data_IF_235703910739
#
_entry.id   IF_235703910739
#
_cell.length_a   1.000
_cell.length_b   1.000
_cell.length_c   1.000
_cell.angle_alpha   90.00
_cell.angle_beta   90.00
_cell.angle_gamma   90.00
#
_symmetry.space_group_name_H-M   'P 1'
#
loop_
_entity.id
_entity.type
_entity.pdbx_description
1 polymer ?
#
# COMPACT_ATOMS: atom_id res chain seq x y z
N UNK A 1 -14.03 -7.78 -16.58
CA UNK A 1 -13.54 -7.32 -15.63
C UNK A 1 -12.50 -6.05 -15.87
N UNK A 2 -12.18 -5.33 -15.49
CA UNK A 2 -11.35 -3.99 -15.93
C UNK A 2 -9.65 -4.96 -15.54
N UNK A 3 -8.84 -5.01 -16.88
CA UNK A 3 -7.69 -5.28 -16.32
C UNK A 3 -6.90 -4.51 -15.32
N UNK A 4 -5.88 -5.26 -14.35
CA UNK A 4 -5.57 -4.88 -13.50
C UNK A 4 -4.19 -4.34 -14.07
N UNK A 5 -3.69 -3.11 -13.86
CA UNK A 5 -2.41 -2.60 -14.15
C UNK A 5 -1.15 -2.35 -12.58
N UNK A 6 -0.36 -3.37 -12.97
CA UNK A 6 0.73 -2.96 -12.41
C UNK A 6 2.11 -2.90 -12.79
N UNK A 7 2.41 -2.05 -11.66
CA UNK A 7 4.52 -1.46 -12.34
C UNK A 7 5.35 -2.62 -11.01
N UNK A 8 5.83 -3.23 -11.85
CA UNK A 8 6.67 -4.15 -10.90
C UNK A 8 8.55 -3.40 -11.51
N UNK A 9 8.77 -2.89 -10.21
CA UNK A 9 10.28 -2.28 -10.64
C UNK A 9 10.84 -3.07 -9.49
N UNK A 10 12.64 -3.91 -10.63
CA UNK A 10 12.66 -4.85 -9.62
C UNK A 10 14.12 -5.35 -10.66
N UNK A 11 15.23 -5.26 -9.96
CA UNK A 11 16.86 -5.44 -11.12
C UNK A 11 17.01 -6.68 -11.46
N UNK A 12 16.02 -7.86 -10.67
CA UNK A 12 16.04 -9.03 -11.34
C UNK A 12 15.36 -9.46 -12.68
N UNK A 13 15.15 -9.16 -14.05
CA UNK A 13 14.54 -9.73 -15.24
C UNK A 13 14.17 -11.29 -14.90
N UNK A 14 14.76 -12.09 -14.12
CA UNK A 14 13.98 -13.19 -13.82
C UNK A 14 12.71 -13.50 -13.63
N UNK A 15 12.76 -12.89 -12.10
CA UNK A 15 12.28 -12.76 -11.50
C UNK A 15 10.35 -12.10 -12.13
N UNK A 16 10.72 -11.08 -12.64
CA UNK A 16 9.85 -10.24 -13.49
C UNK A 16 9.20 -10.79 -14.33
N UNK A 17 9.67 -11.26 -14.89
CA UNK A 17 9.57 -12.75 -16.46
C UNK A 17 8.31 -14.00 -15.96
N UNK A 18 8.90 -14.51 -14.74
CA UNK A 18 7.88 -15.32 -14.09
C UNK A 18 6.44 -14.80 -13.44
N UNK A 19 6.83 -13.58 -13.23
CA UNK A 19 5.97 -12.78 -12.40
C UNK A 19 4.93 -12.38 -13.54
N UNK A 20 5.16 -11.87 -14.64
CA UNK A 20 4.42 -11.30 -15.91
C UNK A 20 3.53 -12.58 -16.50
N UNK A 21 3.74 -13.77 -16.20
CA UNK A 21 3.69 -15.03 -17.14
C UNK A 21 2.24 -15.25 -16.24
N UNK A 22 2.88 -15.56 -14.87
CA UNK A 22 1.89 -16.11 -13.83
C UNK A 22 0.94 -14.72 -13.69
N UNK A 23 0.67 -14.00 -13.54
CA UNK A 23 0.07 -12.76 -13.00
C UNK A 23 -0.74 -12.32 -14.30
N UNK A 24 -0.20 -12.24 -15.96
CA UNK A 24 -1.35 -11.88 -16.64
C UNK A 24 -2.60 -13.09 -16.85
N UNK A 25 -1.76 -14.25 -16.29
CA UNK A 25 -3.24 -15.41 -16.81
C UNK A 25 -3.82 -14.95 -15.21
N UNK A 26 -3.70 -14.72 -14.52
CA UNK A 26 -5.06 -14.21 -13.36
C UNK A 26 -5.24 -12.69 -13.51
N UNK A 27 -5.40 -11.95 -14.55
CA UNK A 27 -5.78 -10.95 -14.48
C UNK A 27 -5.37 -9.64 -14.37
N UNK A 28 -3.64 -9.64 -14.33
CA UNK A 28 -3.36 -8.65 -13.54
C UNK A 28 -1.70 -8.58 -14.68
N UNK A 29 -2.22 -7.44 -15.66
CA UNK A 29 -0.91 -6.93 -16.30
C UNK A 29 -0.29 -6.26 -16.03
N UNK A 30 1.74 -6.81 -15.90
CA UNK A 30 2.54 -6.24 -15.56
C UNK A 30 3.33 -5.50 -16.69
N UNK A 31 3.99 -4.21 -16.17
CA UNK A 31 4.56 -3.70 -16.37
C UNK A 31 5.76 -3.51 -16.05
N UNK A 32 7.27 -3.81 -16.72
CA UNK A 32 8.50 -4.19 -15.54
C UNK A 32 9.65 -2.72 -16.22
N UNK A 33 10.09 -2.33 -15.03
CA UNK A 33 11.36 -1.34 -14.78
C UNK A 33 12.07 -1.88 -14.13
N UNK A 34 13.43 -2.08 -15.13
CA UNK A 34 14.98 -2.57 -14.19
C UNK A 34 15.83 -1.59 -13.12
N UNK A 35 15.00 -0.35 -12.76
CA UNK A 35 15.31 0.37 -12.29
C UNK A 35 14.59 1.41 -11.32
N UNK A 36 15.14 2.02 -10.12
CA UNK A 36 13.94 2.80 -9.70
C UNK A 36 13.84 4.23 -10.48
N UNK A 37 14.69 4.94 -11.18
CA UNK A 37 14.46 5.64 -11.93
C UNK A 37 13.73 5.66 -13.47
N UNK A 38 13.98 4.82 -13.73
CA UNK A 38 13.08 4.49 -14.83
C UNK A 38 11.45 3.98 -14.59
N UNK A 39 11.19 3.41 -13.44
CA UNK A 39 10.17 3.13 -12.67
C UNK A 39 9.41 4.69 -12.34
N UNK A 40 10.06 5.18 -11.60
CA UNK A 40 9.25 6.63 -11.45
C UNK A 40 9.12 7.41 -12.90
N UNK A 41 9.57 6.75 -14.21
CA UNK A 41 9.76 7.76 -15.31
C UNK A 41 7.99 7.40 -15.94
N UNK A 42 7.94 5.93 -15.75
CA UNK A 42 7.21 5.31 -15.53
C UNK A 42 5.44 5.75 -15.15
N UNK A 43 5.85 6.06 -14.13
CA UNK A 43 4.17 6.65 -13.00
C UNK A 43 4.49 7.99 -13.71
N UNK A 44 5.22 8.91 -14.22
CA UNK A 44 4.70 10.22 -14.66
C UNK A 44 4.00 9.89 -15.77
N UNK A 45 4.39 8.78 -16.87
CA UNK A 45 3.81 8.64 -17.97
C UNK A 45 2.58 7.71 -18.16
N UNK A 46 2.15 6.84 -17.07
CA UNK A 46 0.84 6.22 -17.05
C UNK A 46 0.45 5.96 -15.80
N UNK A 47 -0.49 5.72 -15.66
CA UNK A 47 -1.07 5.08 -14.60
C UNK A 47 -1.32 3.40 -13.96
N UNK A 48 -1.58 3.60 -13.18
CA UNK A 48 -1.19 1.79 -12.31
C UNK A 48 -1.86 1.74 -11.52
N UNK A 49 -3.01 0.68 -11.03
CA UNK A 49 -3.42 0.46 -9.96
C UNK A 49 -2.89 -0.17 -8.88
N UNK A 50 -1.33 -0.70 -9.36
CA UNK A 50 -0.56 -0.83 -8.07
C UNK A 50 0.70 -0.48 -8.62
N UNK A 51 1.55 -0.81 -7.66
CA UNK A 51 3.26 -1.11 -7.67
C UNK A 51 3.98 -2.02 -6.88
N UNK A 52 4.27 -3.08 -7.38
CA UNK A 52 5.66 -4.08 -6.54
C UNK A 52 6.80 -3.51 -6.99
N UNK A 53 7.23 -3.05 -5.84
CA UNK A 53 8.99 -2.75 -5.84
C UNK A 53 9.60 -3.60 -5.08
N UNK A 54 11.12 -3.34 -5.48
CA UNK A 54 12.18 -4.43 -4.64
C UNK A 54 12.88 -3.21 -3.85
N UNK A 55 13.24 -3.82 -2.78
CA UNK A 55 13.58 -2.85 -1.85
C UNK A 55 15.40 -2.77 -2.29
N UNK A 56 15.74 -3.69 -2.63
CA UNK A 56 17.16 -4.18 -3.16
C UNK A 56 17.87 -3.91 -4.51
N UNK A 57 17.54 -2.60 -5.15
CA UNK A 57 18.24 -2.50 -6.63
C UNK A 57 19.65 -1.50 -6.31
N UNK A 58 20.30 -1.45 -7.37
CA UNK A 58 21.49 -0.59 -7.31
C UNK A 58 21.04 0.91 -7.74
N UNK A 59 21.64 1.78 -7.51
CA UNK A 59 21.60 3.14 -7.51
C UNK A 59 20.24 3.56 -6.76
N UNK A 60 19.14 3.65 -7.26
CA UNK A 60 17.84 4.37 -6.35
C UNK A 60 17.57 3.26 -5.51
N UNK A 61 17.44 2.81 -4.71
CA UNK A 61 17.00 2.15 -3.94
C UNK A 61 14.71 2.21 -3.59
N UNK A 62 14.50 0.57 -2.94
CA UNK A 62 13.16 1.03 -3.23
C UNK A 62 12.51 1.48 -2.09
N UNK A 63 12.95 2.12 -0.95
CA UNK A 63 12.68 3.06 -0.14
C UNK A 63 12.59 4.21 -0.43
N UNK A 64 13.67 4.76 -1.32
CA UNK A 64 14.06 6.17 -1.94
C UNK A 64 13.05 5.93 -2.81
N UNK A 65 12.90 5.01 -3.65
CA UNK A 65 11.36 5.29 -4.87
C UNK A 65 10.00 5.21 -3.94
N UNK A 66 10.25 4.76 -3.01
CA UNK A 66 8.80 4.70 -2.29
C UNK A 66 8.39 6.46 -1.46
N UNK A 67 9.48 6.81 -1.05
CA UNK A 67 9.45 8.27 -0.69
C UNK A 67 9.53 9.37 -1.97
N UNK A 68 9.79 8.98 -2.90
CA UNK A 68 9.24 9.92 -3.74
C UNK A 68 7.88 10.28 -4.72
N UNK A 69 7.66 8.55 -4.68
CA UNK A 69 6.09 8.30 -5.25
C UNK A 69 5.33 8.78 -4.03
N UNK A 70 5.30 9.18 -2.78
CA UNK A 70 4.76 9.52 -1.49
C UNK A 70 4.50 10.77 -1.57
N UNK A 71 5.78 12.07 -1.81
CA UNK A 71 6.38 13.04 -1.98
C UNK A 71 5.35 13.82 -2.94
N UNK A 72 5.39 12.68 -3.90
CA UNK A 72 4.70 13.61 -5.03
C UNK A 72 3.11 13.28 -5.38
N UNK A 73 2.51 13.14 -3.73
CA UNK A 73 1.21 13.17 -3.25
C UNK A 73 0.55 11.51 -4.20
N UNK A 74 1.18 10.86 -4.68
CA UNK A 74 0.56 9.83 -5.64
C UNK A 74 0.29 8.48 -4.30
N UNK A 75 -1.26 8.48 -4.11
CA UNK A 75 -1.85 7.55 -3.52
C UNK A 75 -1.61 5.76 -4.24
N UNK A 76 -1.15 5.68 -5.36
CA UNK A 76 -0.77 4.13 -5.68
C UNK A 76 -0.69 3.52 -5.06
N UNK A 77 -1.62 2.15 -4.60
CA UNK A 77 -0.84 1.21 -3.37
C UNK A 77 0.79 0.23 -4.23
N UNK A 78 1.37 0.14 -2.89
CA UNK A 78 2.80 -0.13 -3.03
C UNK A 78 2.76 -1.69 -2.29
N UNK A 79 3.32 -2.67 -2.55
CA UNK A 79 3.99 -4.01 -2.38
C UNK A 79 5.38 -3.81 -2.19
N UNK A 80 5.79 -3.77 -1.11
CA UNK A 80 7.60 -3.92 -1.37
C UNK A 80 7.96 -5.48 -1.11
N UNK A 81 8.96 -5.42 -1.76
CA UNK A 81 9.67 -7.49 -2.36
C UNK A 81 10.82 -6.73 -1.53
N UNK A 82 11.06 -7.56 -0.19
CA UNK A 82 12.39 -7.32 0.48
C UNK A 82 13.28 -8.94 0.76
N UNK A 83 13.94 -8.98 0.92
CA UNK A 83 15.00 -10.44 1.20
C UNK A 83 14.71 -10.30 2.59
N UNK A 84 14.83 -11.99 2.75
CA UNK A 84 14.19 -12.34 4.36
C UNK A 84 15.50 -11.95 5.47
N UNK A 85 14.84 -11.33 6.11
CA UNK A 85 15.50 -11.15 7.01
C UNK A 85 15.49 -9.43 7.84
N UNK A 86 15.72 -8.15 6.96
CA UNK A 86 15.49 -7.23 7.66
C UNK A 86 14.60 -6.45 7.83
N UNK A 87 13.93 -6.69 9.66
CA UNK A 87 12.89 -6.05 10.15
C UNK A 87 12.75 -4.82 9.77
N UNK A 88 14.65 -4.31 9.99
CA UNK A 88 14.75 -2.72 9.71
C UNK A 88 14.09 -2.10 8.87
N UNK A 89 14.36 -2.60 7.51
CA UNK A 89 13.89 -2.41 6.28
C UNK A 89 12.22 -2.22 6.24
N UNK A 90 11.88 -3.29 7.09
CA UNK A 90 10.62 -2.82 7.10
C UNK A 90 9.72 -2.17 7.58
N UNK A 91 9.97 -1.92 8.71
CA UNK A 91 9.63 -0.74 10.02
C UNK A 91 9.99 0.62 8.50
N UNK A 92 11.37 1.16 8.19
CA UNK A 92 11.29 1.71 7.53
C UNK A 92 10.50 2.30 5.86
N UNK A 93 10.31 1.73 5.39
CA UNK A 93 9.78 0.85 4.18
C UNK A 93 7.95 1.24 4.72
N UNK A 94 7.51 1.23 5.73
CA UNK A 94 5.99 1.50 6.42
C UNK A 94 5.84 2.78 6.53
N UNK A 95 6.88 3.19 7.28
CA UNK A 95 7.14 4.60 7.61
C UNK A 95 7.11 5.82 6.22
N UNK A 96 7.90 5.07 5.08
CA UNK A 96 7.75 5.63 4.29
C UNK A 96 6.25 5.59 3.37
N UNK A 97 5.40 4.84 3.67
CA UNK A 97 3.98 5.03 3.74
C UNK A 97 3.64 3.75 2.19
N UNK A 98 4.34 2.69 2.46
CA UNK A 98 4.34 1.08 1.69
C UNK A 98 3.05 0.34 2.00
N UNK A 99 2.16 -0.10 1.55
CA UNK A 99 1.16 -0.37 1.83
C UNK A 99 1.09 -1.79 2.39
N UNK A 100 2.01 -3.29 2.06
CA UNK A 100 2.10 -4.14 2.45
C UNK A 100 3.55 -4.50 1.69
N UNK A 101 3.90 -5.43 2.69
CA UNK A 101 5.32 -6.07 2.52
C UNK A 101 5.69 -7.35 2.17
N UNK A 102 6.46 -8.00 1.14
CA UNK A 102 6.38 -9.44 0.92
C UNK A 102 7.94 -10.03 0.92
N UNK A 103 8.45 -10.70 1.65
CA UNK A 103 9.61 -11.26 2.11
C UNK A 103 9.96 -11.99 0.79
N UNK A 104 10.82 -11.75 0.28
CA UNK A 104 11.69 -13.11 -0.60
C UNK A 104 11.99 -14.20 0.15
N UNK A 105 12.37 -15.39 -0.20
CA UNK A 105 11.27 -15.79 -1.45
C UNK A 105 10.10 -16.32 -1.02
N UNK A 106 9.34 -15.46 -2.12
CA UNK A 106 7.94 -16.03 -2.06
C UNK A 106 7.14 -16.46 -2.97
N UNK A 107 6.18 -17.34 -3.02
CA UNK A 107 5.31 -17.90 -4.08
C UNK A 107 4.52 -16.79 -5.25
N UNK A 108 4.29 -16.84 -6.18
CA UNK A 108 3.74 -15.92 -7.24
C UNK A 108 2.18 -15.83 -6.75
N UNK A 109 1.37 -17.31 -6.28
CA UNK A 109 0.24 -17.30 -5.82
C UNK A 109 0.32 -16.38 -4.10
N UNK A 110 0.86 -16.55 -3.75
CA UNK A 110 1.19 -15.45 -2.54
C UNK A 110 0.86 -14.25 -2.79
N UNK A 111 1.99 -13.75 -3.54
CA UNK A 111 2.15 -12.48 -4.61
C UNK A 111 0.56 -11.58 -4.57
N UNK A 112 -0.17 -12.56 -5.81
CA UNK A 112 -1.63 -12.48 -6.63
C UNK A 112 -2.37 -12.50 -4.98
N UNK A 113 -2.59 -12.90 -3.88
CA UNK A 113 -3.48 -12.49 -2.93
C UNK A 113 -3.78 -11.51 -2.27
N UNK A 114 -2.12 -11.40 -1.76
CA UNK A 114 -1.71 -10.13 -1.47
C UNK A 114 -2.42 -8.66 -2.50
N UNK A 115 -1.90 -8.65 -3.67
CA UNK A 115 -2.89 -7.91 -4.89
C UNK A 115 -4.27 -8.14 -4.73
N UNK A 116 -4.77 -8.66 -4.80
CA UNK A 116 -6.42 -8.99 -4.99
C UNK A 116 -6.86 -8.04 -3.68
N UNK A 117 -5.98 -8.63 -2.35
CA UNK A 117 -6.35 -8.17 -1.02
C UNK A 117 -6.26 -6.62 -1.32
N UNK A 118 -5.41 -6.07 -1.22
CA UNK A 118 -5.22 -4.71 -1.34
C UNK A 118 -6.01 -3.99 -2.45
N UNK A 119 -5.87 -4.72 -4.23
CA UNK A 119 -7.02 -3.67 -4.57
C UNK A 119 -8.36 -4.12 -4.12
N UNK A 120 -8.77 -4.88 -3.64
CA UNK A 120 -10.21 -4.97 -2.86
C UNK A 120 -10.62 -4.39 -2.09
N UNK A 121 -9.92 -3.66 -1.22
CA UNK A 121 -9.86 -2.19 -0.37
C UNK A 121 -9.89 -0.80 -0.87
N UNK A 122 -9.10 -0.97 -2.17
CA UNK A 122 -9.70 0.31 -2.92
C UNK A 122 -10.66 0.21 -3.53
N UNK A 123 -11.45 -0.44 -4.08
CA UNK A 123 -13.00 -0.55 -4.42
C UNK A 123 -13.68 0.21 -4.01
N UNK A 124 -14.80 1.50 -4.53
CA UNK A 124 -15.33 1.82 -4.16
C UNK A 124 -16.15 1.29 -3.38
N UNK A 125 -16.61 1.83 -2.23
CA UNK A 125 -17.55 1.18 -1.27
C UNK A 125 -18.96 1.43 -2.07
N UNK A 126 -20.26 0.79 -1.27
CA UNK A 126 -21.42 0.96 -1.97
C UNK A 126 -21.87 2.36 -2.08
N UNK A 127 -22.20 3.28 -3.04
CA UNK A 127 -22.46 4.68 -3.04
C UNK A 127 -23.13 5.26 -1.65
N UNK A 128 -22.84 6.26 -1.01
CA UNK A 128 -23.38 7.11 -0.09
C UNK A 128 -22.68 6.56 0.97
N UNK A 129 -21.61 5.96 1.55
CA UNK A 129 -21.01 5.61 2.91
C UNK A 129 -20.91 6.99 3.33
N UNK A 130 -21.16 7.76 4.35
CA UNK A 130 -20.46 8.57 4.88
C UNK A 130 -20.29 8.78 6.23
N UNK A 131 -18.92 8.66 6.60
CA UNK A 131 -19.15 8.86 8.17
C UNK A 131 -18.27 10.58 8.73
N UNK A 132 -18.52 10.57 10.24
CA UNK A 132 -18.32 11.69 10.42
C UNK A 132 -18.31 11.75 12.08
N UNK A 133 -16.83 11.89 12.69
CA UNK A 133 -16.68 12.15 14.20
C UNK A 133 -15.76 12.72 14.61
N UNK A 134 -15.99 13.75 15.17
CA UNK A 134 -15.00 14.58 16.11
C UNK A 134 -14.33 14.91 15.11
N UNK A 135 -14.96 15.78 13.68
CA UNK A 135 -14.11 16.83 12.71
C UNK A 135 -13.61 16.47 11.54
N UNK A 136 -13.79 14.46 11.38
CA UNK A 136 -13.20 13.68 10.75
C UNK A 136 -14.68 13.65 9.92
N UNK A 137 -14.54 14.13 8.55
CA UNK A 137 -15.30 13.78 7.79
C UNK A 137 -14.81 12.54 6.54
N UNK A 138 -15.11 11.46 6.20
CA UNK A 138 -14.95 10.17 5.83
C UNK A 138 -16.20 9.94 4.48
N UNK A 139 -15.14 9.93 2.96
CA UNK A 139 -15.94 9.51 1.83
C UNK A 139 -15.65 8.38 1.65
N UNK A 140 -16.00 6.83 2.03
CA UNK A 140 -15.96 5.62 1.76
C UNK A 140 -16.06 4.91 0.61
N UNK A 141 -16.76 5.56 -0.36
CA UNK A 141 -16.43 5.73 -1.40
C UNK A 141 -15.24 5.80 -2.42
N UNK A 142 -15.12 7.44 -1.91
CA UNK A 142 -13.75 8.02 -2.83
C UNK A 142 -12.29 7.79 -2.10
N UNK A 143 -12.58 7.04 -0.57
CA UNK A 143 -11.42 6.99 0.68
C UNK A 143 -10.58 7.98 0.80
N UNK A 144 -11.80 9.11 0.76
CA UNK A 144 -11.25 10.19 1.35
C UNK A 144 -11.31 11.31 2.77
N UNK A 145 -10.42 11.33 3.52
CA UNK A 145 -10.46 11.94 4.91
C UNK A 145 -10.50 13.27 4.65
N UNK A 146 -11.39 14.56 5.29
CA UNK A 146 -11.40 15.57 5.86
C UNK A 146 -11.51 16.02 6.98
N UNK A 147 -10.89 17.01 7.51
CA UNK A 147 -10.68 17.33 9.01
C UNK A 147 -11.23 18.75 8.75
N UNK A 148 -12.05 19.00 9.43
CA UNK A 148 -12.44 20.41 9.14
C UNK A 148 -12.83 20.91 8.16
N UNK A 149 -13.14 20.14 7.42
CA UNK A 149 -13.96 20.15 5.76
C UNK A 149 -12.26 20.30 4.63
N UNK A 150 -10.78 20.33 5.46
CA UNK A 150 -9.55 20.11 4.38
C UNK A 150 -9.35 18.65 4.41
N UNK A 151 -9.28 18.43 3.08
CA UNK A 151 -8.38 17.32 2.54
C UNK A 151 -7.60 17.06 3.37
N UNK A 152 -6.92 15.65 4.16
CA UNK A 152 -6.32 15.02 4.73
C UNK A 152 -5.29 14.20 3.75
N UNK A 153 -4.00 14.40 3.79
CA UNK A 153 -3.15 13.50 3.26
C UNK A 153 -3.31 12.08 3.52
N UNK A 154 -3.22 11.28 3.18
CA UNK A 154 -3.34 9.69 3.82
C UNK A 154 -3.06 8.34 3.45
N UNK A 155 -2.04 7.49 3.46
CA UNK A 155 -2.01 6.71 2.82
C UNK A 155 -2.92 5.63 2.82
N UNK A 156 -3.17 4.23 2.26
CA UNK A 156 -4.58 3.37 1.81
C UNK A 156 -4.43 2.42 3.13
N UNK A 157 -3.20 2.52 4.08
CA UNK A 157 -2.78 1.41 4.83
C UNK A 157 -3.60 2.52 6.32
N UNK A 158 -3.00 4.29 6.06
CA UNK A 158 -3.17 5.17 7.35
C UNK A 158 -4.91 5.50 7.37
N UNK A 159 -5.62 5.27 5.74
CA UNK A 159 -6.76 5.37 5.73
C UNK A 159 -7.86 4.04 6.48
N UNK A 160 -7.58 2.70 6.19
CA UNK A 160 -8.28 1.75 6.74
C UNK A 160 -8.42 2.04 8.27
N UNK A 161 -6.62 2.61 9.23
CA UNK A 161 -6.83 2.37 10.21
C UNK A 161 -7.60 3.61 11.06
N UNK A 162 -7.35 4.38 10.33
CA UNK A 162 -8.62 5.66 10.60
C UNK A 162 -9.91 5.27 10.61
N UNK A 163 -10.24 4.50 9.71
CA UNK A 163 -11.34 4.30 9.31
C UNK A 163 -11.76 3.59 10.68
N UNK A 164 -11.01 2.53 10.65
CA UNK A 164 -11.58 1.25 11.33
C UNK A 164 -11.51 1.72 13.13
N UNK A 165 -10.95 2.33 13.61
CA UNK A 165 -11.02 3.59 14.54
C UNK A 165 -12.10 4.80 15.18
N UNK A 166 -12.41 5.07 13.82
CA UNK A 166 -13.65 6.10 13.59
C UNK A 166 -15.05 5.26 14.11
N UNK A 167 -15.04 4.10 13.25
CA UNK A 167 -16.38 3.10 13.08
C UNK A 167 -16.31 2.70 14.85
N UNK A 168 -15.26 2.60 15.81
CA UNK A 168 -15.32 2.26 16.82
C UNK A 168 -15.17 3.67 17.72
N UNK A 169 -15.44 4.69 17.40
CA UNK A 169 -15.35 6.00 18.52
C UNK A 169 -15.70 5.52 19.61
N UNK A 170 -14.88 6.40 20.86
CA UNK A 170 -15.14 5.94 22.15
C UNK A 170 -15.00 5.02 22.64
N UNK A 171 -14.69 3.64 21.91
CA UNK A 171 -13.91 2.76 22.50
C UNK A 171 -12.38 2.45 22.31
N UNK A 172 -11.92 1.75 23.52
CA UNK A 172 -10.59 1.38 23.34
C UNK A 172 -10.14 0.20 22.36
N UNK A 173 -9.52 0.33 21.17
CA UNK A 173 -9.37 -0.96 20.10
C UNK A 173 -7.60 -1.61 20.48
N UNK A 174 -7.46 -2.44 21.02
CA UNK A 174 -6.19 -2.83 21.07
C UNK A 174 -5.13 -3.34 20.25
N UNK A 175 -4.54 -3.42 20.02
CA UNK A 175 -2.97 -3.19 18.98
C UNK A 175 -3.16 -4.11 17.79
N UNK A 176 -3.22 -5.43 18.55
CA UNK A 176 -3.14 -6.75 17.60
C UNK A 176 -4.83 -7.15 17.11
N UNK A 177 -5.66 -6.23 17.61
CA UNK A 177 -6.82 -6.39 16.43
C UNK A 177 -6.84 -5.14 15.33
N UNK A 178 -6.54 -4.17 15.46
CA UNK A 178 -6.52 -2.66 14.90
C UNK A 178 -6.22 -3.45 13.18
N UNK A 179 -5.20 -3.98 12.88
CA UNK A 179 -4.91 -4.72 11.55
C UNK A 179 -5.99 -5.19 10.95
N UNK A 180 -6.64 -6.18 11.76
CA UNK A 180 -7.88 -7.09 11.73
C UNK A 180 -9.26 -6.34 11.45
N UNK A 181 -9.61 -5.79 12.01
CA UNK A 181 -10.22 -4.55 11.73
C UNK A 181 -10.19 -3.72 11.19
N UNK A 182 -9.18 -3.50 10.23
CA UNK A 182 -9.36 -2.26 9.38
C UNK A 182 -9.09 -3.61 7.60
N UNK A 183 -9.03 -4.80 8.10
CA UNK A 183 -9.36 -5.48 6.94
C UNK A 183 -8.44 -6.07 6.56
N UNK A 184 -7.02 -5.41 7.33
CA UNK A 184 -5.70 -6.59 7.07
C UNK A 184 -5.15 -7.72 8.09
N UNK A 185 -5.85 -8.89 7.63
CA UNK A 185 -5.18 -9.98 8.29
C UNK A 185 -4.14 -10.67 7.90
N UNK A 186 -4.10 -10.49 6.57
CA UNK A 186 -3.32 -11.00 5.12
C UNK A 186 -1.77 -10.32 5.53
N UNK A 187 -1.83 -9.24 6.27
CA UNK A 187 -0.48 -8.14 6.63
C UNK A 187 -0.02 -8.76 7.59
N UNK A 188 1.21 -9.59 7.41
CA UNK A 188 2.30 -10.33 8.28
C UNK A 188 3.31 -8.79 8.60
N UNK A 189 2.40 -8.22 9.27
CA UNK A 189 2.98 -6.95 9.78
C UNK A 189 3.01 -7.49 11.16
N UNK A 190 4.35 -6.62 12.26
CA UNK A 190 3.62 -6.85 13.86
C UNK A 190 2.92 -5.51 13.95
N UNK A 191 2.82 -5.83 15.51
CA UNK A 191 2.63 -4.64 16.32
C UNK A 191 3.10 -3.31 16.26
N UNK A 192 4.67 -2.90 16.07
CA UNK A 192 5.42 -1.91 15.49
C UNK A 192 4.64 -1.15 14.21
N UNK A 193 3.48 -2.06 13.14
CA UNK A 193 3.37 -1.07 12.19
C UNK A 193 2.24 -0.37 12.71
N UNK A 194 1.49 -0.75 13.27
CA UNK A 194 0.65 0.00 13.73
C UNK A 194 1.04 1.33 14.27
N UNK A 195 1.73 1.00 15.06
CA UNK A 195 2.67 2.07 16.07
C UNK A 195 2.85 3.26 15.16
N UNK A 196 3.61 3.12 14.16
CA UNK A 196 4.01 3.86 13.46
C UNK A 196 3.11 4.67 12.25
N UNK A 197 2.33 4.23 11.90
CA UNK A 197 1.29 4.84 11.34
C UNK A 197 0.37 5.16 11.77
N UNK A 198 -0.35 4.89 13.14
CA UNK A 198 -0.55 5.67 14.63
C UNK A 198 0.24 6.95 14.88
N UNK A 199 1.27 6.67 14.70
CA UNK A 199 1.76 8.65 15.12
C UNK A 199 2.43 9.55 13.65
N UNK A 200 2.65 8.82 12.31
CA UNK A 200 1.76 9.48 11.16
C UNK A 200 0.50 9.97 11.05
N UNK A 201 -0.68 9.22 11.60
CA UNK A 201 -1.99 9.81 11.38
C UNK A 201 -2.11 10.87 12.47
N UNK A 202 -1.32 10.67 14.11
CA UNK A 202 -0.86 12.22 15.08
C UNK A 202 -0.66 13.31 14.22
N UNK A 203 0.50 13.13 13.29
CA UNK A 203 0.93 14.55 13.02
C UNK A 203 0.20 15.19 11.69
N UNK A 204 -0.85 14.24 10.82
CA UNK A 204 -1.32 14.58 9.74
C UNK A 204 -2.97 15.29 10.54
N UNK A 205 -3.52 15.10 11.68
CA UNK A 205 -4.24 15.45 12.18
C UNK A 205 -3.71 16.28 13.40
#
# INVERSE_FOLDING_TARGET
>A
MAEIRALLIDDDSRIAELLKSFLHQNGVLVEHASDGQSGLRRLESSSFDLVLLDVMMPGIDGLEVCRRIRQRGSRVPIIMLTARGDEADRVVGLELGADDYLAKPFSPRELLARIRALLRRTQPAPEGERLSVAGLGFDVASRRVQLDGKDVDITGLEYDLLLALARRAGRVVPRDALLSLAGRDDVTVGERTVDVHISHLRAKL
#
